data_IF_286355956628
#
_entry.id   IF_286355956628
#
_cell.length_a   1.000
_cell.length_b   1.000
_cell.length_c   1.000
_cell.angle_alpha   90.00
_cell.angle_beta   90.00
_cell.angle_gamma   90.00
#
_symmetry.space_group_name_H-M   'P 1'
#
loop_
_entity.id
_entity.type
_entity.pdbx_description
1 polymer ?
#
# COMPACT_ATOMS: atom_id res chain seq x y z
N UNK A 1 -16.25 -10.46 -14.52
CA UNK A 1 -14.92 -9.98 -13.86
C UNK A 1 -14.31 -10.96 -12.56
N UNK A 2 -12.93 -11.66 -13.01
CA UNK A 2 -12.68 -12.09 -11.98
C UNK A 2 -11.21 -11.53 -11.41
N UNK A 3 -11.23 -11.19 -9.94
CA UNK A 3 -9.95 -10.27 -9.60
C UNK A 3 -9.18 -11.26 -8.44
N UNK A 4 -8.08 -11.95 -8.49
CA UNK A 4 -7.28 -12.13 -7.25
C UNK A 4 -6.42 -10.84 -6.47
N UNK A 5 -6.78 -11.49 -5.25
CA UNK A 5 -6.41 -10.39 -4.37
C UNK A 5 -5.12 -11.36 -3.72
N UNK A 6 -3.92 -10.65 -3.55
CA UNK A 6 -2.71 -11.27 -3.53
C UNK A 6 -2.09 -10.50 -2.09
N UNK A 7 -2.16 -11.64 -1.23
CA UNK A 7 -2.35 -10.96 -0.12
C UNK A 7 -3.40 -10.29 0.87
N UNK A 8 -3.74 -10.95 1.76
CA UNK A 8 -5.15 -10.93 2.14
C UNK A 8 -4.93 -10.04 3.85
N UNK A 9 -3.44 -9.29 4.17
CA UNK A 9 -3.77 -9.00 5.22
C UNK A 9 -4.70 -7.59 5.32
N UNK A 10 -4.26 -6.79 6.18
CA UNK A 10 -5.74 -5.17 6.50
C UNK A 10 -5.99 -4.94 5.13
N UNK A 11 -4.89 -4.26 4.21
CA UNK A 11 -5.69 -3.77 3.18
C UNK A 11 -6.20 -4.79 2.15
N UNK A 12 -5.46 -5.54 1.66
CA UNK A 12 -5.92 -6.63 0.62
C UNK A 12 -7.24 -6.96 1.45
N UNK A 13 -7.97 -7.76 2.42
CA UNK A 13 -8.63 -7.93 3.16
C UNK A 13 -10.07 -6.95 2.73
N UNK A 14 -10.01 -5.76 2.70
CA UNK A 14 -10.99 -4.49 2.46
C UNK A 14 -11.31 -4.84 0.97
N UNK A 15 -10.29 -4.69 0.25
CA UNK A 15 -10.55 -4.85 -1.49
C UNK A 15 -11.45 -6.62 -1.40
N UNK A 16 -10.96 -7.59 -1.23
CA UNK A 16 -11.83 -8.87 -1.19
C UNK A 16 -12.89 -8.98 -0.43
N UNK A 17 -13.31 -8.25 0.68
CA UNK A 17 -14.90 -8.48 1.23
C UNK A 17 -15.71 -7.80 0.55
N UNK A 18 -14.67 -6.39 -0.27
CA UNK A 18 -16.11 -5.28 -0.68
C UNK A 18 -16.11 -5.70 -2.20
N UNK A 19 -15.06 -6.30 -2.95
CA UNK A 19 -14.99 -6.94 -4.35
C UNK A 19 -16.12 -8.19 -4.42
N UNK A 20 -16.16 -9.16 -2.85
CA UNK A 20 -17.08 -10.18 -3.16
C UNK A 20 -18.27 -10.13 -3.08
N UNK A 21 -18.75 -8.73 -3.00
CA UNK A 21 -20.04 -8.50 -3.06
C UNK A 21 -20.96 -7.86 -3.49
N UNK A 22 -20.29 -7.75 -4.84
CA UNK A 22 -20.74 -7.72 -7.04
C UNK A 22 -21.19 -8.93 -7.28
N UNK A 23 -22.39 -9.14 -7.56
CA UNK A 23 -22.55 -10.32 -8.50
C UNK A 23 -21.52 -10.63 -9.73
N UNK A 24 -21.20 -9.66 -10.38
CA UNK A 24 -20.41 -9.95 -11.43
C UNK A 24 -19.11 -9.95 -10.96
N UNK A 25 -18.53 -10.15 -9.98
CA UNK A 25 -17.14 -10.13 -9.74
C UNK A 25 -17.18 -11.40 -8.55
N UNK A 26 -16.01 -12.30 -9.48
CA UNK A 26 -15.53 -13.61 -8.59
C UNK A 26 -14.31 -12.66 -8.02
N UNK A 27 -13.88 -13.54 -6.55
CA UNK A 27 -13.07 -12.78 -6.28
C UNK A 27 -12.32 -14.22 -5.08
N UNK A 28 -10.75 -13.94 -6.03
CA UNK A 28 -10.33 -15.07 -5.23
C UNK A 28 -8.97 -14.50 -4.08
N UNK A 29 -8.67 -15.21 -3.11
CA UNK A 29 -7.78 -14.56 -2.19
C UNK A 29 -6.85 -15.20 -2.36
N UNK A 30 -5.19 -14.61 -2.27
CA UNK A 30 -4.09 -15.50 -2.13
C UNK A 30 -3.59 -15.30 -0.74
N UNK A 31 -3.29 -16.08 -0.42
CA UNK A 31 -2.36 -15.76 1.31
C UNK A 31 -1.70 -16.40 1.71
N UNK A 32 -0.45 -16.57 2.30
CA UNK A 32 0.31 -17.73 2.89
C UNK A 32 -0.30 -17.96 4.36
N UNK A 33 -1.03 -17.10 4.84
CA UNK A 33 -1.70 -17.39 6.31
C UNK A 33 -2.78 -18.34 6.21
N UNK A 34 -2.41 -19.43 6.59
CA UNK A 34 -3.62 -21.15 6.76
C UNK A 34 -4.39 -20.70 7.28
N UNK A 35 -4.31 -20.15 8.14
CA UNK A 35 -5.21 -19.97 9.28
C UNK A 35 -6.34 -18.87 8.37
N UNK A 36 -5.44 -18.31 8.20
CA UNK A 36 -6.63 -16.54 7.80
C UNK A 36 -7.44 -17.00 6.85
N UNK A 37 -6.52 -18.03 5.64
CA UNK A 37 -7.46 -18.44 4.67
C UNK A 37 -8.63 -19.46 4.88
N UNK A 38 -7.96 -20.38 5.90
CA UNK A 38 -9.59 -21.37 6.14
C UNK A 38 -10.66 -20.92 6.71
N UNK A 39 -10.39 -19.78 7.68
CA UNK A 39 -11.16 -19.02 8.22
C UNK A 39 -12.02 -18.29 6.75
N UNK A 40 -11.60 -17.89 6.10
CA UNK A 40 -12.28 -16.91 5.17
C UNK A 40 -12.89 -17.73 4.22
N UNK A 41 -12.38 -19.00 3.80
CA UNK A 41 -13.16 -20.05 3.09
C UNK A 41 -14.56 -20.61 3.68
N UNK A 42 -14.34 -20.93 5.48
CA UNK A 42 -14.91 -21.16 6.15
C UNK A 42 -16.65 -20.57 6.16
N UNK A 43 -16.47 -19.25 6.57
CA UNK A 43 -17.45 -18.29 6.98
C UNK A 43 -17.53 -17.30 6.28
N UNK A 44 -16.47 -16.89 5.36
CA UNK A 44 -16.62 -15.65 4.19
C UNK A 44 -15.47 -14.71 5.09
N UNK A 45 -15.00 -13.29 4.56
CA UNK A 45 -14.38 -11.97 5.29
C UNK A 45 -15.08 -11.43 6.04
N UNK A 46 -14.67 -11.30 6.85
CA UNK A 46 -15.36 -9.88 7.90
C UNK A 46 -15.07 -9.00 7.79
N UNK A 47 -15.32 -7.92 7.39
CA UNK A 47 -15.03 -6.71 8.06
C UNK A 47 -16.02 -5.92 8.96
N UNK A 48 -15.39 -4.98 10.31
CA UNK A 48 -15.84 -4.81 11.12
C UNK A 48 -15.17 -2.84 10.95
N UNK A 49 -15.80 -2.29 11.69
CA UNK A 49 -15.21 -0.43 12.25
C UNK A 49 -16.42 0.41 11.27
N UNK A 50 -15.39 1.23 10.17
CA UNK A 50 -16.20 1.85 9.31
C UNK A 50 -17.22 1.29 8.44
N UNK A 51 -17.24 0.30 8.14
CA UNK A 51 -18.17 -0.53 7.57
C UNK A 51 -17.98 -2.15 8.19
N UNK A 52 -19.18 -2.16 7.96
CA UNK A 52 -19.68 -3.83 8.79
C UNK A 52 -19.69 -4.52 7.28
N UNK A 53 -19.37 -5.39 6.81
CA UNK A 53 -19.34 -6.02 5.82
C UNK A 53 -18.88 -7.86 5.60
N UNK A 54 -19.56 -9.02 5.28
CA UNK A 54 -19.35 -10.06 5.39
C UNK A 54 -18.71 -10.19 3.72
N UNK A 55 -17.71 -10.41 3.23
CA UNK A 55 -17.35 -10.66 1.61
C UNK A 55 -17.60 -12.60 1.46
N UNK A 56 -18.23 -13.25 0.88
CA UNK A 56 -18.40 -14.46 0.56
C UNK A 56 -17.37 -14.96 -0.73
N UNK A 57 -16.00 -15.42 -0.74
CA UNK A 57 -15.20 -15.25 -1.59
C UNK A 57 -14.25 -16.76 -1.74
N UNK A 58 -13.52 -17.34 -2.66
CA UNK A 58 -12.78 -18.28 -2.67
C UNK A 58 -11.21 -17.79 -2.03
N UNK A 59 -10.71 -18.47 -0.83
CA UNK A 59 -9.33 -18.12 -0.49
C UNK A 59 -8.28 -19.73 -0.79
N UNK A 60 -7.40 -19.31 -0.59
CA UNK A 60 -6.27 -20.38 -1.04
C UNK A 60 -4.91 -19.72 -0.79
N UNK A 61 -3.96 -21.16 -0.09
CA UNK A 61 -2.56 -20.95 -0.32
C UNK A 61 -2.32 -21.87 -0.89
N UNK A 62 -2.48 -22.28 -2.04
CA UNK A 62 -2.35 -23.02 -3.26
C UNK A 62 -2.20 -22.36 -4.51
N UNK A 63 -0.95 -21.62 -5.10
CA UNK A 63 -1.73 -21.03 -6.59
C UNK A 63 -2.28 -21.52 -7.16
N UNK A 64 -1.60 -22.98 -7.54
CA UNK A 64 -2.40 -23.76 -8.49
C UNK A 64 -3.99 -23.62 -8.59
N UNK A 65 -4.16 -23.49 -8.10
CA UNK A 65 -6.09 -23.95 -7.36
C UNK A 65 -6.84 -22.89 -8.06
N UNK A 66 -5.98 -21.35 -8.24
CA UNK A 66 -6.40 -20.03 -8.68
C UNK A 66 -6.70 -20.14 -10.16
N UNK A 67 -7.43 -19.69 -10.79
CA UNK A 67 -7.97 -19.97 -12.63
C UNK A 67 -7.13 -18.67 -13.14
N UNK A 68 -7.22 -18.49 -14.44
CA UNK A 68 -7.19 -17.13 -14.75
C UNK A 68 -8.03 -16.13 -14.45
N UNK A 69 -7.53 -14.87 -13.99
CA UNK A 69 -7.65 -13.59 -13.50
C UNK A 69 -7.83 -12.27 -14.29
N UNK A 70 -8.81 -12.05 -14.70
CA UNK A 70 -8.43 -10.39 -15.14
C UNK A 70 -7.63 -9.23 -14.71
N UNK A 71 -7.89 -9.34 -13.23
CA UNK A 71 -7.52 -8.15 -12.26
C UNK A 71 -6.30 -9.51 -11.18
N UNK A 72 -5.20 -8.33 -11.14
CA UNK A 72 -4.30 -8.88 -9.89
C UNK A 72 -4.75 -7.62 -8.69
N UNK A 73 -4.65 -7.97 -7.47
CA UNK A 73 -4.53 -6.55 -6.35
C UNK A 73 -3.55 -6.91 -5.40
N UNK A 74 -2.33 -6.59 -5.74
CA UNK A 74 -1.54 -6.61 -4.89
C UNK A 74 -1.22 -5.78 -3.79
N UNK A 75 -1.81 -6.73 -2.45
CA UNK A 75 -1.56 -5.48 -1.15
C UNK A 75 -0.85 -6.61 -0.07
N UNK A 76 0.40 -7.07 -0.27
CA UNK A 76 1.40 -7.57 0.58
C UNK A 76 2.59 -6.78 1.47
N UNK A 77 3.11 -7.13 2.23
CA UNK A 77 3.94 -6.03 2.38
C UNK A 77 5.03 -6.16 1.02
N UNK A 78 5.59 -4.51 0.99
CA UNK A 78 6.47 -4.56 -0.38
C UNK A 78 7.34 -5.75 -0.19
N UNK A 79 7.96 -6.42 0.81
CA UNK A 79 9.74 -7.15 0.74
C UNK A 79 8.86 -8.70 0.62
N UNK A 80 7.91 -9.08 0.58
CA UNK A 80 6.88 -10.18 -0.09
C UNK A 80 6.37 -10.16 -1.58
N UNK A 81 6.43 -8.87 -1.92
CA UNK A 81 5.79 -8.62 -3.65
C UNK A 81 6.39 -9.86 -4.62
N UNK A 82 7.72 -9.82 -4.78
CA UNK A 82 8.30 -10.81 -5.61
C UNK A 82 8.03 -12.45 -5.19
N UNK A 83 8.91 -12.59 -4.41
CA UNK A 83 7.91 -14.00 -4.33
C UNK A 83 6.28 -14.51 -4.32
N UNK A 84 5.41 -13.48 -3.40
CA UNK A 84 3.99 -13.64 -3.87
C UNK A 84 3.55 -13.36 -5.55
N UNK A 85 4.00 -12.42 -6.13
CA UNK A 85 3.76 -12.40 -7.68
C UNK A 85 4.49 -13.88 -8.46
N UNK A 86 5.60 -14.06 -8.32
CA UNK A 86 6.58 -14.40 -8.64
C UNK A 86 5.46 -16.27 -8.77
N UNK A 87 4.54 -16.20 -7.63
CA UNK A 87 3.91 -17.82 -7.54
C UNK A 87 2.88 -17.92 -8.05
N UNK A 88 2.10 -16.42 -8.68
CA UNK A 88 0.70 -16.90 -9.18
C UNK A 88 1.22 -16.05 -10.60
N UNK A 89 1.87 -15.30 -11.07
CA UNK A 89 2.49 -14.53 -12.24
C UNK A 89 1.53 -15.70 -13.30
N UNK A 90 1.11 -17.18 -13.55
CA UNK A 90 0.34 -17.65 -14.57
C UNK A 90 -1.03 -17.39 -14.37
N UNK A 91 -1.32 -16.84 -13.47
CA UNK A 91 -2.86 -16.66 -13.21
C UNK A 91 -3.31 -15.24 -14.31
N UNK A 92 -2.02 -14.31 -14.39
CA UNK A 92 -2.45 -13.36 -15.54
C UNK A 92 -1.82 -13.40 -16.83
N UNK A 93 -1.30 -14.35 -17.47
CA UNK A 93 -0.68 -14.69 -18.70
C UNK A 93 -1.98 -14.36 -19.70
N UNK A 94 -3.43 -14.65 -19.61
CA UNK A 94 -3.67 -14.37 -20.80
C UNK A 94 -4.24 -13.59 -20.93
N UNK A 95 -3.42 -12.21 -20.56
CA UNK A 95 -3.74 -10.71 -20.78
C UNK A 95 -4.39 -9.85 -19.35
N UNK A 96 -4.55 -10.77 -18.19
CA UNK A 96 -4.66 -9.95 -16.89
C UNK A 96 -3.78 -8.74 -16.29
N UNK A 97 -4.84 -7.93 -15.62
CA UNK A 97 -3.32 -6.26 -15.53
C UNK A 97 -3.18 -6.74 -13.63
N UNK A 98 -1.70 -6.29 -13.13
CA UNK A 98 -1.74 -6.41 -11.52
C UNK A 98 -1.45 -5.35 -11.50
N UNK A 99 -2.26 -4.42 -10.54
CA UNK A 99 -2.45 -3.36 -9.78
C UNK A 99 -1.35 -3.85 -8.27
N UNK A 100 -0.70 -2.71 -8.02
CA UNK A 100 -0.05 -2.44 -6.96
C UNK A 100 -0.80 -1.63 -5.81
N UNK A 101 -1.01 -2.07 -4.52
CA UNK A 101 -1.74 -0.98 -3.80
C UNK A 101 -0.94 -0.81 -2.79
N UNK A 102 -0.11 -1.08 -2.71
CA UNK A 102 1.39 -1.08 -1.48
C UNK A 102 2.08 0.30 -0.90
N UNK A 103 2.34 -0.18 -0.41
CA UNK A 103 3.28 1.30 0.57
C UNK A 103 4.38 1.21 -0.33
N UNK A 104 4.85 2.22 -0.18
CA UNK A 104 5.79 2.88 -0.65
C UNK A 104 5.86 3.12 -2.68
N UNK A 105 7.43 3.04 -2.87
CA UNK A 105 7.90 3.21 -4.19
C UNK A 105 8.44 2.07 -4.57
N UNK A 106 8.52 1.44 -5.92
CA UNK A 106 9.86 0.21 -6.38
C UNK A 106 8.90 -0.90 -6.56
N UNK A 107 7.88 -0.76 -6.23
CA UNK A 107 6.68 -2.32 -5.86
C UNK A 107 6.15 -2.27 -7.73
N UNK A 108 5.65 -1.42 -8.47
CA UNK A 108 5.51 -1.53 -9.84
C UNK A 108 7.01 -2.53 -10.24
N UNK A 109 7.90 -2.36 -10.17
CA UNK A 109 9.63 -2.52 -10.87
C UNK A 109 9.12 -3.99 -10.46
N UNK A 110 8.95 -4.13 -9.47
CA UNK A 110 9.14 -5.30 -8.82
C UNK A 110 8.15 -6.61 -9.47
N UNK A 111 6.91 -6.09 -9.72
CA UNK A 111 5.52 -6.63 -10.66
C UNK A 111 6.02 -7.15 -11.65
N UNK A 112 6.75 -5.91 -12.88
CA UNK A 112 6.82 -5.97 -13.83
C UNK A 112 8.09 -7.07 -14.01
N UNK A 113 8.90 -7.39 -13.07
CA UNK A 113 9.84 -8.54 -13.43
C UNK A 113 9.00 -10.03 -13.97
N UNK A 114 7.64 -10.20 -13.34
CA UNK A 114 6.95 -11.32 -13.27
C UNK A 114 5.66 -11.31 -14.25
N UNK A 115 5.08 -10.43 -14.44
CA UNK A 115 3.88 -10.18 -15.12
C UNK A 115 4.10 -8.40 -15.88
N UNK A 116 3.31 -9.07 -17.44
CA UNK A 116 3.54 -7.94 -18.44
C UNK A 116 2.44 -6.74 -18.41
N UNK A 117 1.58 -6.72 -17.67
CA UNK A 117 0.57 -5.82 -17.59
C UNK A 117 0.57 -5.12 -16.15
N UNK A 118 1.23 -3.98 -15.68
CA UNK A 118 1.09 -3.55 -14.35
C UNK A 118 0.64 -2.14 -14.31
N UNK A 119 -0.41 -2.17 -13.21
CA UNK A 119 -1.24 -1.18 -13.04
C UNK A 119 -0.55 -0.23 -11.71
N UNK A 120 -0.05 0.66 -11.97
CA UNK A 120 0.74 1.36 -10.57
C UNK A 120 -0.91 1.54 -9.86
N UNK A 121 -0.93 1.85 -8.65
CA UNK A 121 -1.91 2.18 -7.79
C UNK A 121 -1.24 2.78 -6.35
N UNK A 122 -2.51 3.64 -6.04
CA UNK A 122 -2.21 4.03 -4.55
C UNK A 122 -3.42 4.17 -3.59
N UNK A 123 -3.54 4.09 -2.39
CA UNK A 123 -4.25 3.75 -1.65
C UNK A 123 -4.93 4.17 -0.28
N UNK A 124 -5.57 4.77 0.39
CA UNK A 124 -5.49 5.56 1.65
C UNK A 124 -6.86 4.40 2.64
N UNK A 125 -7.11 3.55 2.21
CA UNK A 125 -8.31 2.67 3.37
C UNK A 125 -7.14 1.98 4.08
N UNK A 126 -7.49 1.89 4.94
CA UNK A 126 -6.82 1.36 6.58
C UNK A 126 -7.34 0.42 7.58
N UNK A 127 -6.49 -0.44 7.70
CA UNK A 127 -7.01 -1.11 8.60
C UNK A 127 -6.24 -2.15 9.63
N UNK A 128 -6.60 -3.00 10.39
CA UNK A 128 -5.91 -4.33 10.85
C UNK A 128 -6.26 -5.86 11.00
N UNK A 129 -5.65 -6.88 10.62
CA UNK A 129 -6.21 -8.24 11.04
C UNK A 129 -6.49 -8.04 12.56
N UNK A 130 -7.59 -8.59 13.20
CA UNK A 130 -7.93 -9.02 14.41
C UNK A 130 -7.84 -9.93 14.95
N UNK A 131 -8.20 -10.82 13.81
CA UNK A 131 -8.25 -12.61 14.38
C UNK A 131 -8.30 -12.74 12.46
N UNK A 132 -7.98 -14.66 12.48
CA UNK A 132 -8.54 -14.93 11.36
C UNK A 132 -10.17 -14.79 11.15
N UNK A 133 -9.69 -14.26 9.72
CA UNK A 133 -10.93 -13.93 9.09
C UNK A 133 -11.45 -12.72 9.28
N UNK A 134 -11.60 -12.23 10.38
CA UNK A 134 -11.88 -10.86 10.46
C UNK A 134 -11.08 -9.57 10.70
N UNK A 135 -11.38 -8.70 10.04
CA UNK A 135 -10.35 -7.12 9.87
C UNK A 135 -11.37 -6.23 9.96
N UNK A 136 -10.46 -5.34 11.05
CA UNK A 136 -11.15 -4.07 11.08
C UNK A 136 -10.76 -2.85 10.30
N UNK A 137 -11.95 -1.96 9.64
CA UNK A 137 -11.54 -1.40 8.62
C UNK A 137 -11.70 0.12 9.92
N UNK A 138 -10.73 0.67 9.89
CA UNK A 138 -10.10 1.83 10.71
C UNK A 138 -10.08 3.28 9.52
N UNK A 139 -10.12 2.85 8.35
CA UNK A 139 -9.83 4.60 7.69
C UNK A 139 -10.37 4.05 6.36
N UNK A 140 -11.53 4.74 5.75
CA UNK A 140 -12.04 5.00 4.69
C UNK A 140 -11.13 6.42 3.87
N UNK A 141 -10.78 5.83 2.65
CA UNK A 141 -10.35 6.94 1.94
C UNK A 141 -10.39 6.37 0.39
N UNK A 142 -9.74 7.27 -0.52
CA UNK A 142 -9.53 6.68 -1.72
C UNK A 142 -8.48 6.09 -2.67
N UNK A 143 -8.93 5.18 -3.93
CA UNK A 143 -8.05 4.66 -4.10
C UNK A 143 -7.19 5.26 -5.51
N UNK A 144 -6.45 5.60 -6.04
CA UNK A 144 -6.12 5.74 -7.39
C UNK A 144 -5.24 4.64 -8.36
N UNK A 145 -5.64 4.24 -9.52
CA UNK A 145 -5.05 3.52 -10.43
C UNK A 145 -4.53 4.43 -11.56
N UNK A 146 -3.15 4.37 -12.20
CA UNK A 146 -3.21 4.46 -13.72
C UNK A 146 -1.77 3.76 -13.98
N UNK A 147 -2.02 3.80 -15.46
CA UNK A 147 -0.57 3.01 -16.33
C UNK A 147 0.81 3.40 -14.93
N UNK A 148 1.27 1.99 -15.37
CA UNK A 148 2.99 1.80 -15.15
C UNK A 148 4.34 2.51 -16.11
N UNK A 149 4.73 3.26 -16.38
CA UNK A 149 5.37 4.13 -17.64
C UNK A 149 5.98 3.62 -18.52
N UNK A 150 6.77 1.86 -18.13
CA UNK A 150 7.48 1.27 -18.56
C UNK A 150 6.91 0.85 -19.96
N UNK A 151 5.80 0.01 -18.93
CA UNK A 151 4.74 -0.59 -20.09
C UNK A 151 3.23 -0.25 -20.20
N UNK A 152 3.05 1.15 -20.23
CA UNK A 152 1.75 1.70 -19.81
C UNK A 152 0.83 1.16 -20.87
N UNK A 153 -0.87 0.44 -19.76
CA UNK A 153 -2.00 0.47 -20.09
C UNK A 153 -2.58 1.72 -20.53
N UNK A 154 -3.46 1.34 -21.67
CA UNK A 154 -4.47 2.18 -22.23
C UNK A 154 -5.39 2.63 -20.52
N UNK A 155 -6.31 3.68 -20.60
CA UNK A 155 -6.66 4.09 -19.43
C UNK A 155 -8.02 3.12 -19.30
N UNK A 156 -8.88 2.65 -20.30
CA UNK A 156 -10.09 2.24 -20.51
C UNK A 156 -9.18 0.51 -19.85
N UNK A 157 -8.50 0.03 -19.78
CA UNK A 157 -7.90 -1.47 -19.46
C UNK A 157 -7.60 -1.48 -17.87
N UNK A 158 -8.17 -0.17 -17.45
CA UNK A 158 -7.58 0.33 -15.93
C UNK A 158 -9.06 0.68 -15.54
N UNK A 159 -9.84 0.99 -15.93
CA UNK A 159 -11.27 1.77 -15.59
C UNK A 159 -11.87 0.74 -14.87
N UNK A 160 -12.37 -0.54 -15.56
CA UNK A 160 -13.21 -1.42 -15.12
C UNK A 160 -12.60 -2.29 -13.58
N UNK A 161 -11.58 -1.96 -13.16
CA UNK A 161 -10.89 -2.07 -11.90
C UNK A 161 -11.52 -0.84 -11.06
N UNK A 162 -11.39 0.31 -11.77
CA UNK A 162 -11.56 1.38 -10.37
C UNK A 162 -13.26 1.39 -10.59
N UNK A 163 -13.88 1.19 -11.68
CA UNK A 163 -15.78 0.99 -11.75
C UNK A 163 -16.09 0.11 -10.74
N UNK A 164 -15.23 -1.54 -10.48
CA UNK A 164 -15.47 -2.54 -9.37
C UNK A 164 -15.57 -2.45 -8.34
N UNK A 165 -14.32 -1.21 -7.87
CA UNK A 165 -13.74 -1.16 -6.70
C UNK A 165 -14.79 0.18 -5.77
N UNK A 166 -15.40 0.91 -6.52
CA UNK A 166 -16.12 2.21 -6.42
C UNK A 166 -17.66 1.61 -6.19
N UNK A 167 -18.08 0.45 -6.90
CA UNK A 167 -19.32 0.00 -6.86
C UNK A 167 -19.28 -0.52 -5.65
N UNK A 168 -18.52 -1.43 -5.33
CA UNK A 168 -18.11 -2.37 -4.02
C UNK A 168 -18.20 -1.02 -2.73
N UNK A 169 -18.12 0.08 -2.95
CA UNK A 169 -18.03 0.71 -1.73
C UNK A 169 -16.79 1.35 -1.32
N UNK A 170 -15.69 1.16 -2.43
CA UNK A 170 -14.59 1.75 -2.24
C UNK A 170 -13.87 2.28 -2.94
N UNK A 171 -14.16 3.96 -2.83
CA UNK A 171 -13.70 4.81 -4.23
C UNK A 171 -12.85 4.85 -4.50
N UNK A 172 -13.05 4.44 -5.60
CA UNK A 172 -11.75 4.32 -6.98
C UNK A 172 -11.50 5.29 -8.34
N UNK A 173 -10.54 5.50 -9.18
CA UNK A 173 -10.54 6.26 -10.32
C UNK A 173 -9.13 5.65 -10.57
N UNK A 174 -9.36 5.76 -12.26
CA UNK A 174 -8.46 5.41 -13.30
C UNK A 174 -7.74 6.47 -13.78
N UNK A 175 -6.83 7.35 -13.63
CA UNK A 175 -6.28 8.61 -13.89
C UNK A 175 -4.89 8.48 -15.10
N UNK A 176 -4.88 9.06 -15.77
CA UNK A 176 -3.74 9.22 -16.81
C UNK A 176 -2.21 9.21 -16.22
N UNK A 177 -2.01 9.60 -14.95
CA UNK A 177 -0.65 9.35 -14.30
C UNK A 177 -1.22 9.68 -12.69
N UNK A 178 -0.57 8.23 -12.14
CA UNK A 178 -0.80 8.28 -10.86
C UNK A 178 0.35 8.46 -10.11
N UNK A 179 1.59 8.72 -10.85
CA UNK A 179 2.48 9.34 -9.56
C UNK A 179 2.29 10.56 -9.26
N UNK A 180 1.94 11.70 -9.65
CA UNK A 180 1.48 12.32 -8.23
C UNK A 180 0.89 12.00 -7.16
N UNK A 181 -0.62 11.39 -7.01
CA UNK A 181 -0.90 11.37 -5.87
C UNK A 181 0.18 9.81 -4.97
N UNK A 182 0.64 8.87 -5.50
CA UNK A 182 1.35 7.73 -5.11
C UNK A 182 2.61 8.60 -4.62
N UNK A 183 3.85 9.43 -4.67
CA UNK A 183 4.55 10.15 -4.65
C UNK A 183 4.17 11.11 -3.48
N UNK A 184 3.15 11.86 -3.29
CA UNK A 184 2.50 12.63 -2.29
C UNK A 184 2.16 11.91 -1.08
N UNK A 185 1.85 10.58 -1.24
CA UNK A 185 1.49 9.70 0.02
C UNK A 185 2.92 9.34 0.37
N UNK A 186 3.55 8.85 -0.45
CA UNK A 186 4.98 8.19 -0.05
C UNK A 186 5.66 9.10 0.92
N UNK A 187 5.90 10.04 -0.07
CA UNK A 187 6.87 11.61 0.91
C UNK A 187 5.67 11.47 2.49
N UNK A 188 4.69 11.87 2.62
CA UNK A 188 3.73 11.99 3.84
C UNK A 188 4.58 10.88 4.55
N UNK A 189 4.03 9.35 4.01
CA UNK A 189 4.47 8.33 5.00
C UNK A 189 6.05 7.81 5.38
N UNK A 190 6.88 8.28 4.67
CA UNK A 190 8.33 8.37 4.88
C UNK A 190 8.92 9.35 5.72
N UNK A 191 8.46 10.50 5.56
CA UNK A 191 8.60 11.63 6.51
C UNK A 191 7.59 11.99 7.85
N UNK A 192 6.34 10.73 8.28
CA UNK A 192 6.31 11.02 9.35
C UNK A 192 6.16 9.21 9.84
N UNK A 193 5.82 8.60 9.17
CA UNK A 193 5.73 7.05 10.04
C UNK A 193 7.28 6.52 9.95
N UNK A 194 8.38 6.92 9.44
CA UNK A 194 9.52 6.18 10.15
C UNK A 194 10.16 7.37 11.65
N UNK A 195 9.73 8.42 11.75
CA UNK A 195 9.83 9.16 13.27
C UNK A 195 9.26 8.76 14.27
N UNK A 196 7.64 8.16 13.65
CA UNK A 196 7.07 7.72 15.04
C UNK A 196 7.54 6.36 15.23
N UNK A 197 7.62 5.53 14.16
CA UNK A 197 8.64 4.59 14.58
C UNK A 197 9.82 4.74 15.53
N UNK A 198 10.91 5.60 15.43
CA UNK A 198 12.02 5.75 15.65
C UNK A 198 11.89 6.35 16.95
N UNK A 199 10.60 7.31 17.53
CA UNK A 199 10.55 7.73 18.73
C UNK A 199 9.24 7.13 19.46
N UNK A 200 8.72 6.08 19.02
CA UNK A 200 7.32 5.38 19.81
C UNK A 200 6.09 6.84 19.85
N UNK A 201 6.51 7.62 19.18
CA UNK A 201 5.15 9.03 19.37
C UNK A 201 3.97 8.82 17.99
N UNK A 202 2.90 9.19 18.48
CA UNK A 202 2.00 9.20 17.40
C UNK A 202 2.33 10.20 16.53
N UNK A 203 1.44 10.68 15.91
CA UNK A 203 1.73 11.77 14.29
C UNK A 203 1.49 12.84 15.30
N UNK A 204 0.21 13.28 15.66
CA UNK A 204 0.31 14.38 16.30
C UNK A 204 1.88 14.96 17.24
N UNK A 205 1.39 13.93 18.32
CA UNK A 205 2.80 14.25 19.29
C UNK A 205 4.59 14.17 18.42
N UNK A 206 4.47 14.13 17.44
CA UNK A 206 5.57 14.11 16.13
C UNK A 206 5.03 15.67 15.95
N UNK A 207 4.40 15.87 15.55
CA UNK A 207 4.08 17.19 15.05
C UNK A 207 4.51 18.72 16.21
N UNK A 208 3.79 18.24 17.26
CA UNK A 208 3.91 18.90 18.25
C UNK A 208 5.42 19.62 18.86
N UNK A 209 6.44 18.61 18.52
CA UNK A 209 7.43 18.77 19.07
C UNK A 209 8.51 19.83 17.90
N UNK A 210 9.02 20.55 18.10
CA UNK A 210 9.69 21.63 17.14
C UNK A 210 10.35 21.14 16.95
N UNK A 211 11.49 20.71 17.55
CA UNK A 211 12.73 19.98 16.80
C UNK A 211 12.38 18.50 15.90
N UNK A 212 11.34 17.81 15.98
CA UNK A 212 10.52 16.75 15.40
C UNK A 212 10.15 17.21 14.11
N UNK A 213 9.30 17.82 14.24
CA UNK A 213 8.39 19.01 12.94
C UNK A 213 9.63 19.58 12.31
N UNK A 214 10.82 19.96 12.35
CA UNK A 214 11.61 20.77 11.56
C UNK A 214 12.51 19.24 10.57
N UNK A 215 12.40 18.09 11.64
CA UNK A 215 13.44 17.13 10.38
C UNK A 215 11.98 16.16 9.41
N UNK A 216 10.96 16.53 10.10
CA UNK A 216 9.90 16.05 9.13
C UNK A 216 10.07 17.15 7.96
N UNK A 217 10.06 17.99 7.85
CA UNK A 217 9.70 19.11 7.19
C UNK A 217 11.14 18.95 6.08
N UNK A 218 12.24 18.67 6.58
CA UNK A 218 13.55 18.31 5.99
C UNK A 218 13.25 16.87 4.82
N UNK A 219 12.55 16.17 5.42
CA UNK A 219 12.38 14.54 4.37
C UNK A 219 11.43 15.05 3.70
N UNK A 220 10.45 15.98 3.72
CA UNK A 220 9.13 16.42 2.93
C UNK A 220 10.04 17.23 1.73
N UNK A 221 10.71 17.50 2.07
CA UNK A 221 11.73 19.00 0.97
C UNK A 221 12.39 17.67 0.13
N UNK A 222 13.55 17.05 1.03
CA UNK A 222 14.19 16.03 -0.20
C UNK A 222 13.31 15.24 -1.22
N UNK A 223 12.40 14.70 -0.36
CA UNK A 223 10.98 13.87 -1.07
C UNK A 223 10.59 14.31 -2.22
N UNK A 224 10.52 15.69 -1.84
CA UNK A 224 9.78 16.95 -3.11
C UNK A 224 11.09 17.08 -3.64
N UNK A 225 11.74 16.92 -3.53
CA UNK A 225 13.46 17.41 -4.53
C UNK A 225 13.62 16.17 -5.74
N UNK A 226 13.26 15.18 -4.87
CA UNK A 226 12.88 13.43 -5.76
C UNK A 226 12.07 13.59 -6.87
N UNK A 227 10.85 13.91 -6.01
CA UNK A 227 9.72 13.98 -7.44
C UNK A 227 10.37 15.00 -8.29
N UNK A 228 10.44 16.29 -8.24
CA UNK A 228 10.67 17.07 -8.97
C UNK A 228 11.73 16.39 -10.21
N UNK A 229 12.80 16.11 -9.61
CA UNK A 229 13.91 15.86 -10.34
C UNK A 229 12.85 14.05 -11.47
N UNK A 230 12.28 13.31 -10.64
CA UNK A 230 11.49 12.43 -12.05
C UNK A 230 10.39 13.32 -12.41
N UNK A 231 10.50 14.95 -12.85
CA UNK A 231 9.23 15.18 -13.81
C UNK A 231 8.03 15.77 -13.13
N UNK A 232 7.65 15.02 -11.58
CA UNK A 232 6.80 14.58 -11.19
C UNK A 232 6.28 15.72 -10.05
N UNK A 233 4.93 16.32 -11.05
CA UNK A 233 4.42 17.56 -10.42
C UNK A 233 3.38 17.03 -8.89
N UNK A 234 3.31 17.11 -7.74
CA UNK A 234 2.25 16.10 -6.63
C UNK A 234 1.20 17.13 -6.96
N UNK A 235 0.05 16.41 -6.70
CA UNK A 235 -1.05 17.28 -6.61
C UNK A 235 -2.02 17.19 -5.31
N UNK A 236 -1.12 17.79 -4.24
CA UNK A 236 -1.33 18.17 -3.72
C UNK A 236 0.09 18.12 -2.58
N UNK A 237 0.11 19.35 -1.60
CA UNK A 237 1.37 19.86 -0.36
C UNK A 237 1.61 18.75 0.47
N UNK A 238 2.48 17.65 0.96
CA UNK A 238 2.80 16.18 1.88
C UNK A 238 2.54 17.75 3.18
N UNK A 239 3.31 18.92 3.37
CA UNK A 239 2.83 19.89 4.38
C UNK A 239 1.57 19.58 4.71
N UNK A 240 0.85 20.59 4.03
CA UNK A 240 -0.50 20.63 4.37
C UNK A 240 -1.68 19.27 4.97
N UNK A 241 -0.50 17.66 4.40
CA UNK A 241 -1.23 16.68 5.04
C UNK A 241 -1.05 16.64 6.30
N UNK A 242 0.48 16.69 6.64
CA UNK A 242 0.95 16.34 7.79
C UNK A 242 -0.02 17.44 8.90
N UNK A 243 -0.10 18.44 8.53
CA UNK A 243 -0.25 19.49 9.18
C UNK A 243 -2.35 19.15 10.09
N UNK A 244 -2.82 18.71 8.44
CA UNK A 244 -4.03 18.54 8.64
C UNK A 244 -4.10 16.96 9.56
N UNK A 245 -3.33 16.06 9.20
CA UNK A 245 -3.54 14.88 10.32
C UNK A 245 -3.29 14.94 11.39
N UNK A 246 -2.15 16.24 11.67
CA UNK A 246 -1.63 16.28 13.09
C UNK A 246 -2.78 17.03 14.11
N UNK A 247 -3.61 17.21 13.44
CA UNK A 247 -5.55 17.65 14.31
C UNK A 247 -5.80 16.73 15.51
N UNK A 248 -6.14 17.29 16.63
CA UNK A 248 -7.02 16.38 17.31
C UNK A 248 -8.04 15.46 16.73
N UNK A 249 -9.13 16.34 16.15
CA UNK A 249 -9.60 15.65 15.31
C UNK A 249 -10.07 14.80 14.33
N UNK A 250 -8.39 14.59 13.80
CA UNK A 250 -8.54 14.49 12.35
C UNK A 250 -7.65 12.76 12.84
N UNK A 251 -5.93 12.59 12.72
CA UNK A 251 -5.12 11.76 13.30
C UNK A 251 -4.33 11.82 14.39
N UNK A 252 -4.47 12.57 15.10
CA UNK A 252 -3.15 13.09 15.95
C UNK A 252 -3.19 12.25 16.96
N UNK A 253 -3.85 11.20 17.67
CA UNK A 253 -3.75 9.59 18.32
C UNK A 253 -2.96 8.60 17.53
N UNK A 254 -3.15 8.71 16.10
CA UNK A 254 -2.94 7.67 15.16
C UNK A 254 -1.06 6.77 15.57
N UNK A 255 -1.28 5.84 15.53
CA UNK A 255 -0.11 4.93 15.55
C UNK A 255 0.09 4.66 13.85
N UNK A 256 1.41 5.52 13.42
CA UNK A 256 1.71 4.82 12.30
C UNK A 256 2.13 3.21 11.82
N UNK A 257 1.89 2.43 10.71
CA UNK A 257 2.29 1.39 10.20
C UNK A 257 3.24 0.66 10.58
N UNK A 258 4.48 1.43 10.36
CA UNK A 258 5.69 1.80 10.74
C UNK A 258 5.77 1.39 12.41
N UNK A 259 5.80 2.23 12.91
CA UNK A 259 5.28 2.04 14.26
C UNK A 259 4.88 0.46 14.90
N UNK A 260 3.85 0.84 14.38
CA UNK A 260 3.30 -1.07 14.77
C UNK A 260 4.18 -2.23 14.50
N UNK A 261 4.58 -1.66 12.87
CA UNK A 261 5.70 -3.40 12.96
C UNK A 261 6.97 -2.75 14.10
N UNK A 262 7.26 -2.40 14.34
CA UNK A 262 8.66 -1.59 15.05
C UNK A 262 8.76 -2.59 16.70
N UNK A 263 7.49 -2.11 17.04
CA UNK A 263 6.25 -2.37 18.63
C UNK A 263 6.23 -3.88 18.52
N UNK A 264 5.85 -4.52 17.39
CA UNK A 264 5.49 -6.31 16.82
C UNK A 264 6.63 -6.85 16.58
N UNK A 265 8.25 -5.93 16.95
CA UNK A 265 9.49 -6.73 16.31
C UNK A 265 9.34 -7.01 14.57
N UNK A 266 8.43 -6.84 13.78
CA UNK A 266 8.41 -7.27 12.15
C UNK A 266 9.19 -6.46 11.52
N UNK A 267 9.39 -6.82 10.63
CA UNK A 267 9.98 -6.21 9.31
C UNK A 267 9.46 -5.04 8.94
N UNK A 268 10.05 -3.71 9.03
CA UNK A 268 9.04 -2.81 8.05
C UNK A 268 9.30 -2.28 7.02
N UNK A 269 8.65 -1.34 5.97
CA UNK A 269 8.67 -0.96 4.36
C UNK A 269 9.33 0.04 4.54
N UNK A 270 10.60 0.14 5.62
CA UNK A 270 11.97 1.47 5.38
C UNK A 270 12.54 1.36 3.90
N UNK A 271 12.53 0.19 3.43
CA UNK A 271 13.73 -0.13 1.85
C UNK A 271 12.46 0.62 0.91
N UNK A 272 11.09 0.87 1.06
CA UNK A 272 10.15 1.15 0.43
C UNK A 272 9.90 2.58 0.19
N UNK A 273 10.20 3.00 1.28
CA UNK A 273 9.79 4.36 2.02
C UNK A 273 11.03 5.13 2.06
N UNK A 274 11.67 5.52 2.95
CA UNK A 274 12.84 6.36 3.40
C UNK A 274 13.89 5.85 2.35
N UNK A 275 14.10 4.44 2.25
CA UNK A 275 15.16 3.92 1.32
C UNK A 275 14.62 4.04 -0.20
N UNK A 276 13.42 4.14 -0.79
CA UNK A 276 13.09 4.19 -2.07
C UNK A 276 13.48 5.61 -2.37
N UNK A 277 12.85 6.48 -1.52
CA UNK A 277 13.54 8.22 -2.32
C UNK A 277 14.59 8.18 -2.47
N UNK A 278 15.55 7.66 -1.02
CA UNK A 278 16.96 7.53 -1.28
C UNK A 278 17.98 7.64 -2.30
N UNK A 279 17.13 6.00 -2.84
CA UNK A 279 17.62 5.23 -4.24
C UNK A 279 17.22 6.10 -5.48
N UNK A 280 15.71 6.46 -5.67
CA UNK A 280 15.95 7.45 -6.78
C UNK A 280 16.85 8.74 -6.62
N UNK A 281 17.05 10.02 -5.14
CA UNK A 281 17.63 10.78 -5.16
C UNK A 281 18.90 10.51 -5.72
N UNK A 282 19.86 9.24 -5.29
CA UNK A 282 21.10 8.70 -5.65
C UNK A 282 21.27 8.21 -7.14
N UNK A 283 19.99 7.74 -7.95
CA UNK A 283 20.15 7.59 -9.65
C UNK A 283 19.76 8.75 -10.10
N UNK A 284 19.45 9.98 -9.60
CA UNK A 284 19.44 11.33 -10.27
C UNK A 284 20.40 12.51 -9.53
N UNK A 285 20.91 11.89 -9.13
CA UNK A 285 22.07 13.07 -7.82
C UNK A 285 21.37 13.74 -6.94
N UNK A 286 20.20 14.16 -6.84
CA UNK A 286 19.66 14.74 -5.76
C UNK A 286 19.87 14.36 -4.50
N UNK A 287 20.52 15.04 -3.59
CA UNK A 287 20.44 14.78 -2.48
C UNK A 287 19.74 14.33 -1.21
N UNK A 288 19.66 13.63 -0.60
CA UNK A 288 18.89 12.58 0.61
C UNK A 288 19.52 11.97 1.46
N UNK A 289 20.06 13.17 2.47
CA UNK A 289 21.25 12.83 3.48
C UNK A 289 19.89 12.10 4.78
N UNK A 290 19.04 12.82 5.11
CA UNK A 290 17.98 12.57 5.97
C UNK A 290 17.29 11.46 5.79
N UNK A 291 17.01 11.38 4.77
CA UNK A 291 16.13 9.71 4.30
C UNK A 291 17.25 8.53 4.34
N UNK A 292 18.59 8.85 3.68
CA UNK A 292 19.20 8.18 3.81
C UNK A 292 19.90 7.35 5.65
N UNK A 293 19.80 8.75 6.88
CA UNK A 293 20.23 8.55 7.98
C UNK A 293 19.05 7.73 8.56
N UNK A 294 17.41 8.01 8.41
CA UNK A 294 17.08 7.86 8.65
C UNK A 294 16.43 6.21 8.76
N UNK A 295 16.70 5.64 7.39
CA UNK A 295 16.89 4.48 6.73
C UNK A 295 17.87 3.70 7.38
N UNK A 296 18.83 4.24 7.57
CA UNK A 296 19.65 3.37 8.05
C UNK A 296 19.79 3.61 9.69
N UNK A 297 18.80 4.16 10.76
CA UNK A 297 18.12 3.90 12.21
C UNK A 297 17.23 3.40 12.23
N UNK A 298 15.95 3.27 11.00
CA UNK A 298 15.15 2.27 10.92
C UNK A 298 15.95 0.58 10.93
N UNK A 299 16.77 0.19 10.36
CA UNK A 299 17.56 -0.92 9.73
C UNK A 299 18.04 -1.48 10.90
N UNK A 300 19.12 -0.28 11.45
CA UNK A 300 19.48 -0.20 12.99
C UNK A 300 18.87 -1.09 14.26
N UNK A 301 17.72 -0.51 13.69
CA UNK A 301 16.52 -1.24 14.99
C UNK A 301 15.93 -2.78 14.77
N UNK A 302 15.61 -2.75 13.29
CA UNK A 302 15.18 -4.10 13.21
C UNK A 302 16.79 -5.27 13.34
N UNK A 303 17.68 -5.27 13.37
CA UNK A 303 19.02 -5.46 13.80
C UNK A 303 19.07 -5.61 15.08
N UNK A 304 18.28 -4.97 16.03
CA UNK A 304 18.28 -5.42 17.31
C UNK A 304 17.51 -6.47 17.60
N UNK A 305 16.55 -6.66 16.58
CA UNK A 305 16.09 -7.93 17.54
C UNK A 305 16.68 -9.52 16.85
N UNK A 306 17.71 -9.26 16.49
CA UNK A 306 18.33 -10.45 16.31
C UNK A 306 18.93 -10.98 17.55
#
# INVERSE_FOLDING_TARGET
MRVCVVGCGAVGSLFAANLARLDDVEVWAFDLNEAHVTAIARDGLRLVGAGEVTGRLRATSDASAIPSCDFGIVATKAMHAGPAIAAIAHVFRDGGAVASVMNGVGNEETLAEHVERVIRGTTFPAGKVLEPGVVQWDVKGDTTFGPFEPTPLALSAIEPLAEACTRAGMPAKAVADARPPQWRKVIFNASTNSIGALTGLTHGRVCERPDLRALVSGLVDEGKAVATAQGIVLDADPEALIDHAARPDVAYGHKASMLQDVEARRPTEIDYLNGGIARFGHELGVPTPLHDAVAALIKGVEASWQ
#
